data_IF_943445423258
#
_entry.id   IF_943445423258
#
_cell.length_a   1.000
_cell.length_b   1.000
_cell.length_c   1.000
_cell.angle_alpha   90.00
_cell.angle_beta   90.00
_cell.angle_gamma   90.00
#
_symmetry.space_group_name_H-M   'P 1'
#
loop_
_entity.id
_entity.type
_entity.pdbx_description
1 polymer ?
#
# COMPACT_ATOMS: atom_id res chain seq x y z
N UNK A 1 -2.66 19.47 -0.31
CA UNK A 1 -3.88 19.60 0.25
C UNK A 1 -4.56 17.80 -0.46
N UNK A 2 -4.73 17.13 0.54
CA UNK A 2 -5.23 15.73 0.28
C UNK A 2 -6.52 15.62 -0.67
N UNK A 3 -6.38 15.10 -1.63
CA UNK A 3 -7.27 14.64 -2.39
C UNK A 3 -8.61 14.25 -2.36
N UNK A 4 -9.41 14.34 -1.57
CA UNK A 4 -11.00 13.89 -1.49
C UNK A 4 -11.55 13.28 -2.43
N UNK A 5 -11.09 13.12 -3.68
CA UNK A 5 -11.52 12.75 -4.70
C UNK A 5 -10.98 10.79 -5.17
N UNK A 6 -9.79 11.23 -4.42
CA UNK A 6 -9.55 9.66 -3.70
C UNK A 6 -10.41 8.69 -3.12
N UNK A 7 -10.08 9.27 -1.78
CA UNK A 7 -11.41 8.90 -0.74
C UNK A 7 -12.50 8.16 -1.74
N UNK A 8 -13.36 8.93 -2.67
CA UNK A 8 -14.94 8.65 -2.78
C UNK A 8 -14.63 7.43 -3.48
N UNK A 9 -13.31 6.64 -4.24
CA UNK A 9 -13.12 5.71 -5.01
C UNK A 9 -12.48 4.51 -4.49
N UNK A 10 -12.16 4.51 -3.43
CA UNK A 10 -11.75 3.44 -2.17
C UNK A 10 -12.93 2.70 -2.15
N UNK A 11 -12.92 1.37 -1.88
CA UNK A 11 -13.65 0.42 -1.62
C UNK A 11 -13.70 0.05 -0.53
N UNK A 12 -14.86 -0.42 0.73
CA UNK A 12 -14.96 -0.67 1.73
C UNK A 12 -13.82 -1.59 2.03
N UNK A 13 -13.52 -2.77 1.07
CA UNK A 13 -12.64 -3.86 1.25
C UNK A 13 -11.21 -3.13 1.39
N UNK A 14 -10.97 -2.43 0.54
CA UNK A 14 -9.66 -1.84 0.87
C UNK A 14 -9.51 -0.93 2.02
N UNK A 15 -10.56 -0.31 2.34
CA UNK A 15 -10.62 0.34 3.91
C UNK A 15 -10.25 -1.00 4.70
N UNK A 16 -11.16 -1.69 5.06
CA UNK A 16 -11.12 -2.85 5.93
C UNK A 16 -9.56 -3.44 6.01
N UNK A 17 -9.10 -3.77 4.83
CA UNK A 17 -8.14 -4.20 4.53
C UNK A 17 -6.47 -3.77 5.15
N UNK A 18 -6.76 -2.15 4.81
CA UNK A 18 -6.15 -0.66 5.35
C UNK A 18 -5.98 -1.22 6.99
N UNK A 19 -6.99 -1.11 7.47
CA UNK A 19 -7.22 -0.88 9.31
C UNK A 19 -6.46 -2.39 9.46
N UNK A 20 -6.70 -3.62 8.94
CA UNK A 20 -5.93 -5.00 9.55
C UNK A 20 -5.14 -4.92 9.47
N UNK A 21 -4.07 -3.80 8.76
CA UNK A 21 -2.64 -3.79 7.96
C UNK A 21 -1.71 -3.17 8.92
N UNK A 22 -2.88 -1.65 9.56
CA UNK A 22 -1.85 -0.66 9.97
C UNK A 22 -1.11 -0.95 10.94
N UNK A 23 -1.08 -2.31 11.72
CA UNK A 23 -0.30 -1.93 12.83
C UNK A 23 1.40 -2.98 12.07
N UNK A 24 1.60 -3.52 10.97
CA UNK A 24 2.64 -4.10 10.54
C UNK A 24 3.63 -3.12 10.52
N UNK A 25 4.65 -4.09 10.15
CA UNK A 25 5.99 -3.70 10.06
C UNK A 25 6.23 -3.24 8.26
N UNK A 26 6.99 -2.24 7.80
CA UNK A 26 7.02 -1.83 6.40
C UNK A 26 7.46 -3.40 5.81
N UNK A 27 8.50 -3.93 6.62
CA UNK A 27 8.99 -5.13 5.52
C UNK A 27 7.52 -6.11 5.63
N UNK A 28 6.93 -6.51 5.91
CA UNK A 28 5.59 -7.61 6.43
C UNK A 28 4.61 -6.54 5.19
N UNK A 29 4.54 -5.34 5.06
CA UNK A 29 3.92 -4.74 4.29
C UNK A 29 4.29 -4.96 2.71
N UNK A 30 5.78 -4.83 2.35
CA UNK A 30 6.32 -5.18 1.46
C UNK A 30 6.49 -6.36 1.05
N UNK A 31 6.22 -7.36 2.12
CA UNK A 31 6.62 -8.78 1.38
C UNK A 31 4.91 -9.03 0.97
N UNK A 32 3.76 -8.44 1.93
CA UNK A 32 2.12 -9.05 1.55
C UNK A 32 1.98 -8.34 0.14
N UNK A 33 2.58 -7.19 -0.15
CA UNK A 33 2.85 -6.80 -1.56
C UNK A 33 2.78 -7.35 -2.26
N UNK A 34 4.49 -8.05 -2.37
CA UNK A 34 4.79 -9.09 -3.19
C UNK A 34 4.05 -10.15 -3.72
N UNK A 35 3.66 -10.96 -2.72
CA UNK A 35 3.41 -12.09 -2.54
C UNK A 35 1.96 -12.16 -2.53
N UNK A 36 1.03 -11.06 -2.81
CA UNK A 36 -0.45 -11.01 -3.28
C UNK A 36 -0.79 -10.64 -4.38
N UNK A 37 -2.02 -11.71 -4.79
CA UNK A 37 -2.88 -11.64 -6.03
C UNK A 37 -3.80 -10.17 -6.08
N UNK A 38 -4.52 -9.70 -4.90
CA UNK A 38 -5.47 -9.28 -4.41
C UNK A 38 -4.88 -8.28 -4.79
N UNK A 39 -5.37 -7.14 -5.88
CA UNK A 39 -5.14 -5.73 -6.17
C UNK A 39 -5.88 -5.00 -4.96
N UNK A 40 -6.71 -5.24 -4.63
CA UNK A 40 -7.27 -4.47 -2.77
C UNK A 40 -6.13 -4.68 -1.65
N UNK A 41 -5.77 -5.91 -1.54
CA UNK A 41 -4.37 -5.80 -0.36
C UNK A 41 -3.68 -4.72 -1.38
N UNK A 42 -3.17 -4.68 -2.32
CA UNK A 42 -1.57 -3.79 -3.18
C UNK A 42 -2.13 -2.49 -2.81
N UNK A 43 -3.26 -2.11 -3.15
CA UNK A 43 -3.72 -0.58 -3.16
C UNK A 43 -3.92 -0.07 -1.41
N UNK A 44 -4.36 -0.68 -0.69
CA UNK A 44 -4.72 -0.78 0.99
C UNK A 44 -3.04 -0.74 1.21
N UNK A 45 -1.89 -1.20 0.98
CA UNK A 45 -0.74 -1.37 1.23
C UNK A 45 -0.16 -0.21 0.63
N UNK A 46 -0.23 0.75 -0.46
CA UNK A 46 0.03 1.74 -0.89
C UNK A 46 -0.53 3.29 0.02
N UNK A 47 -1.74 2.78 0.34
CA UNK A 47 -2.34 3.82 0.51
C UNK A 47 -1.89 3.95 3.06
N UNK A 48 -1.00 2.72 3.30
CA UNK A 48 -0.47 2.81 4.49
C UNK A 48 0.96 3.42 4.01
N UNK A 49 1.51 3.59 2.87
CA UNK A 49 3.00 3.88 2.86
C UNK A 49 2.44 5.34 2.55
N UNK A 50 1.58 5.62 2.13
CA UNK A 50 1.43 7.00 1.82
C UNK A 50 0.90 8.01 3.04
N UNK A 51 -0.36 7.18 3.80
CA UNK A 51 -0.04 7.79 5.03
C UNK A 51 0.53 7.75 5.92
N UNK A 52 1.78 7.14 6.16
CA UNK A 52 2.56 6.90 6.81
C UNK A 52 3.87 7.76 5.92
N UNK A 53 3.65 8.94 5.18
CA UNK A 53 4.82 10.56 4.56
C UNK A 53 5.55 9.24 3.83
N UNK A 54 5.23 8.00 2.82
CA UNK A 54 6.12 7.88 2.13
C UNK A 54 5.67 8.69 0.62
N UNK A 55 6.42 9.24 -0.49
CA UNK A 55 6.53 9.56 -1.70
C UNK A 55 5.92 8.46 -2.44
N UNK A 56 5.20 9.03 -3.37
CA UNK A 56 4.75 7.97 -4.63
C UNK A 56 6.37 6.99 -4.94
N UNK A 57 7.49 8.23 -5.31
CA UNK A 57 8.64 7.72 -5.54
C UNK A 57 9.76 6.27 -4.59
N UNK A 58 9.77 6.84 -3.39
CA UNK A 58 10.08 5.80 -2.54
C UNK A 58 9.17 4.55 -2.67
N UNK A 59 7.53 5.03 -2.42
CA UNK A 59 6.94 3.36 -2.44
C UNK A 59 7.16 2.88 -3.90
N UNK A 60 7.59 3.35 -4.90
CA UNK A 60 7.85 2.55 -6.04
C UNK A 60 9.02 1.66 -6.18
N UNK A 61 9.90 2.06 -4.99
CA UNK A 61 11.40 1.53 -5.00
C UNK A 61 11.66 0.44 -3.60
N UNK A 62 10.36 0.71 -2.87
CA UNK A 62 10.10 -0.32 -1.94
C UNK A 62 9.70 -1.32 -2.38
N UNK A 63 8.74 -1.21 -3.30
CA UNK A 63 7.48 -2.03 -4.35
C UNK A 63 8.35 -2.78 -5.31
N UNK A 64 9.24 -2.18 -5.60
CA UNK A 64 9.94 -3.03 -6.63
C UNK A 64 10.65 -3.84 -6.21
N UNK A 65 10.81 -5.23 -7.62
CA UNK A 65 11.45 -6.31 -7.35
C UNK A 65 12.62 -5.96 -7.10
N UNK A 66 13.82 -6.79 -6.80
CA UNK A 66 15.66 -7.48 -6.70
C UNK A 66 15.99 -7.38 -8.19
N UNK A 67 16.08 -6.28 -9.16
CA UNK A 67 16.52 -6.49 -10.26
C UNK A 67 17.46 -8.07 -10.16
N UNK A 68 17.20 -9.48 -10.54
CA UNK A 68 18.37 -10.08 -10.53
C UNK A 68 19.38 -9.84 -11.25
N UNK A 69 20.47 -9.66 -10.83
CA UNK A 69 21.64 -9.49 -11.77
C UNK A 69 21.47 -10.60 -12.20
#
# INVERSE_FOLDING_TARGET
MFNLNIFNKISSEVLTIKNDLELNSENQLITKYKTSTSEDYKQAIVLIFKERGYTRLEIGQLLREPKAS
#
